data_IF_429015337789
#
_entry.id   IF_429015337789
#
_cell.length_a   1.000
_cell.length_b   1.000
_cell.length_c   1.000
_cell.angle_alpha   90.00
_cell.angle_beta   90.00
_cell.angle_gamma   90.00
#
_symmetry.space_group_name_H-M   'P 1'
#
loop_
_entity.id
_entity.type
_entity.pdbx_description
1 polymer ?
#
# COMPACT_ATOMS: atom_id res chain seq x y z
N UNK A 1 5.54 9.79 -14.95
CA UNK A 1 4.52 8.57 -13.95
C UNK A 1 5.12 8.99 -12.42
N UNK A 2 3.86 8.73 -12.06
CA UNK A 2 3.67 8.73 -10.75
C UNK A 2 4.91 7.32 -10.12
N UNK A 3 4.62 6.30 -10.45
CA UNK A 3 4.70 4.83 -10.49
C UNK A 3 6.69 5.23 -10.24
N UNK A 4 7.20 5.83 -11.45
CA UNK A 4 8.62 5.85 -12.19
C UNK A 4 9.25 6.47 -10.68
N UNK A 5 8.20 7.49 -10.45
CA UNK A 5 9.03 8.35 -9.64
C UNK A 5 8.94 8.00 -7.64
N UNK A 6 7.87 6.87 -7.72
CA UNK A 6 8.07 6.62 -6.56
C UNK A 6 9.16 4.75 -6.59
N UNK A 7 9.59 4.35 -7.90
CA UNK A 7 10.87 3.43 -8.03
C UNK A 7 12.39 4.41 -7.48
N UNK A 8 12.02 5.45 -8.07
CA UNK A 8 13.32 6.59 -7.91
C UNK A 8 13.76 6.82 -6.19
N UNK A 9 12.31 6.87 -5.52
CA UNK A 9 12.46 7.36 -4.32
C UNK A 9 13.09 5.67 -3.45
N UNK A 10 12.37 4.89 -3.72
CA UNK A 10 12.72 3.63 -3.44
C UNK A 10 14.25 3.02 -3.59
N UNK A 11 14.77 3.40 -4.50
CA UNK A 11 16.42 2.97 -5.15
C UNK A 11 16.80 3.98 -4.29
N UNK A 12 16.58 5.59 -4.57
CA UNK A 12 17.67 6.28 -3.44
C UNK A 12 17.58 6.48 -1.94
N UNK A 13 16.72 5.56 -1.17
CA UNK A 13 16.29 5.23 0.09
C UNK A 13 15.45 5.91 0.84
N UNK A 14 15.19 7.06 0.15
CA UNK A 14 14.32 8.11 0.05
C UNK A 14 12.68 7.50 0.65
N UNK A 15 11.51 7.97 1.84
CA UNK A 15 10.65 7.73 2.41
C UNK A 15 9.85 7.95 1.84
N UNK A 16 8.61 6.59 1.50
CA UNK A 16 7.92 6.44 0.68
C UNK A 16 6.63 5.58 1.33
N UNK A 17 5.42 6.27 1.10
CA UNK A 17 4.30 5.56 1.97
C UNK A 17 3.53 5.53 0.78
N UNK A 18 2.57 3.86 0.48
CA UNK A 18 1.93 3.28 0.09
C UNK A 18 0.97 2.52 0.56
N UNK A 19 -0.55 3.18 0.55
CA UNK A 19 -1.62 2.53 0.58
C UNK A 19 -2.47 1.79 0.13
N UNK A 20 -2.74 0.78 0.30
CA UNK A 20 -3.97 -0.04 0.00
C UNK A 20 -4.92 0.36 0.27
N UNK A 21 -5.82 0.32 -0.72
CA UNK A 21 -7.36 0.29 -0.62
C UNK A 21 -7.97 -0.67 -1.37
N UNK A 22 -9.07 -1.37 -0.36
CA UNK A 22 -9.50 -2.36 -1.27
C UNK A 22 -10.71 -3.06 -0.11
N UNK A 23 -10.96 -4.95 -0.43
CA UNK A 23 -12.16 -5.43 0.68
C UNK A 23 -10.92 -6.26 1.31
N UNK A 24 -11.19 -7.54 1.13
CA UNK A 24 -11.18 -8.50 2.24
C UNK A 24 -9.67 -9.22 1.85
N UNK A 25 -9.36 -8.69 0.41
CA UNK A 25 -8.11 -9.88 -0.04
C UNK A 25 -7.15 -9.00 0.38
N UNK A 26 -7.33 -7.25 0.51
CA UNK A 26 -6.73 -6.17 0.37
C UNK A 26 -6.08 -6.36 2.08
N UNK A 27 -7.45 -6.18 2.91
CA UNK A 27 -7.31 -6.50 4.47
C UNK A 27 -6.64 -8.19 4.70
N UNK A 28 -6.47 -9.19 4.18
CA UNK A 28 -5.82 -10.16 4.28
C UNK A 28 -6.27 -11.17 5.31
N UNK A 29 -7.78 -11.29 4.65
CA UNK A 29 -8.68 -11.73 4.83
C UNK A 29 -8.61 -13.31 4.90
N UNK A 30 -8.95 -14.23 5.94
CA UNK A 30 -8.78 -16.08 6.03
C UNK A 30 -7.06 -16.12 6.37
N UNK A 31 -6.13 -15.04 6.30
CA UNK A 31 -4.82 -15.95 5.50
C UNK A 31 -3.89 -15.03 7.34
N UNK A 32 -2.68 -15.95 7.19
CA UNK A 32 -1.55 -15.25 8.38
C UNK A 32 -1.15 -14.13 7.50
N UNK A 33 -0.61 -14.52 6.18
CA UNK A 33 0.29 -13.51 5.51
C UNK A 33 -0.59 -12.90 4.02
N UNK A 34 -1.15 -11.46 4.11
CA UNK A 34 -1.82 -10.88 2.81
C UNK A 34 -0.95 -10.78 2.15
N UNK A 35 -1.15 -10.54 0.51
CA UNK A 35 -0.38 -9.82 -0.44
C UNK A 35 0.38 -8.86 -0.18
N UNK A 36 0.12 -8.26 0.86
CA UNK A 36 0.84 -6.63 1.28
C UNK A 36 1.92 -7.05 2.33
N UNK A 37 1.89 -8.00 2.89
CA UNK A 37 3.00 -8.76 3.26
C UNK A 37 4.28 -8.66 2.77
N UNK A 38 3.79 -9.89 1.25
CA UNK A 38 4.85 -10.14 0.35
C UNK A 38 5.38 -9.18 -0.44
N UNK A 39 4.26 -7.95 -0.64
CA UNK A 39 4.83 -7.23 -1.42
C UNK A 39 5.87 -6.06 -0.51
N UNK A 40 5.58 -5.87 0.77
CA UNK A 40 6.38 -5.28 1.06
C UNK A 40 8.14 -6.67 1.61
N UNK A 41 7.53 -7.62 1.83
CA UNK A 41 9.13 -8.61 1.50
C UNK A 41 9.82 -8.05 0.03
N UNK A 42 8.86 -8.36 -0.67
CA UNK A 42 9.83 -7.81 -2.20
C UNK A 42 9.97 -7.09 -2.37
N UNK A 43 9.56 -5.42 -2.13
CA UNK A 43 10.16 -4.19 -1.83
C UNK A 43 11.63 -4.32 -1.62
N UNK A 44 11.43 -4.98 -0.22
CA UNK A 44 12.51 -4.84 0.73
C UNK A 44 14.04 -5.77 0.18
N UNK A 45 13.69 -7.20 -0.27
CA UNK A 45 14.69 -7.52 -1.03
C UNK A 45 15.33 -6.56 -2.13
N UNK A 46 14.16 -6.32 -3.12
CA UNK A 46 14.20 -5.49 -4.46
C UNK A 46 15.45 -4.15 -4.36
N UNK A 47 15.02 -3.53 -3.03
CA UNK A 47 15.10 -1.94 -2.78
C UNK A 47 15.70 -2.09 -1.31
N UNK A 48 16.98 -2.78 -0.98
CA UNK A 48 17.24 -2.76 0.26
C UNK A 48 17.79 -1.41 0.99
N UNK A 49 17.70 -0.36 0.80
CA UNK A 49 17.79 1.03 0.88
C UNK A 49 16.23 1.58 1.25
N UNK A 50 15.12 0.94 0.76
CA UNK A 50 13.54 1.71 0.72
C UNK A 50 13.62 2.13 2.10
N UNK A 51 13.23 2.93 2.54
CA UNK A 51 12.17 3.21 3.34
C UNK A 51 10.94 3.38 3.09
N UNK A 52 9.90 2.77 3.65
CA UNK A 52 8.27 2.99 3.41
C UNK A 52 7.74 2.24 4.36
N UNK A 53 6.44 2.67 4.67
CA UNK A 53 5.31 2.14 5.02
C UNK A 53 4.59 1.56 4.29
N UNK A 54 3.76 0.78 4.90
CA UNK A 54 2.69 0.30 3.71
C UNK A 54 1.14 0.29 4.71
N UNK A 55 0.35 1.30 4.32
CA UNK A 55 -0.73 1.08 4.80
C UNK A 55 -2.01 0.62 4.32
N UNK A 56 -2.40 -0.34 5.12
CA UNK A 56 -3.56 -1.55 4.90
C UNK A 56 -5.17 -0.65 5.21
N UNK A 57 -5.75 -0.31 4.23
CA UNK A 57 -6.78 -0.26 4.74
C UNK A 57 -8.23 -0.93 3.74
N UNK A 58 -7.90 -2.36 3.71
CA UNK A 58 -8.94 -2.93 3.46
C UNK A 58 -9.80 -3.10 4.26
N UNK A 59 -11.61 -3.16 3.64
CA UNK A 59 -12.41 -3.32 4.39
C UNK A 59 -13.31 -4.42 3.82
N UNK A 60 -13.36 -5.81 4.30
CA UNK A 60 -14.09 -6.98 3.63
C UNK A 60 -15.18 -6.58 3.25
N UNK A 61 -15.90 -7.09 1.57
CA UNK A 61 -16.77 -6.85 1.34
C UNK A 61 -17.02 -5.30 0.69
N UNK A 62 -16.27 -4.64 1.09
CA UNK A 62 -16.32 -3.17 0.31
C UNK A 62 -16.19 -3.28 -1.42
N UNK A 63 -16.18 -2.25 -1.99
CA UNK A 63 -16.74 -1.86 -3.67
C UNK A 63 -15.93 -0.91 -3.86
N UNK A 64 -16.01 -0.54 -4.69
CA UNK A 64 -15.27 0.73 -5.41
C UNK A 64 -16.23 2.22 -5.03
N UNK A 65 -17.31 1.70 -4.90
CA UNK A 65 -18.12 2.63 -4.62
C UNK A 65 -18.27 3.36 -2.90
N UNK A 66 -17.74 2.29 -1.96
CA UNK A 66 -17.89 2.47 -0.55
C UNK A 66 -16.19 2.90 -0.61
N UNK A 67 -15.08 2.59 -1.28
CA UNK A 67 -13.34 2.97 -1.79
C UNK A 67 -13.87 4.71 -1.77
N UNK A 68 -14.70 5.47 -2.87
CA UNK A 68 -15.09 6.22 -3.10
C UNK A 68 -15.19 7.45 -1.92
N UNK A 69 -16.47 7.17 -1.21
CA UNK A 69 -16.72 7.71 -0.09
C UNK A 69 -15.86 7.88 1.16
N UNK A 70 -15.14 6.63 0.74
CA UNK A 70 -13.60 6.84 2.10
C UNK A 70 -12.26 7.45 1.54
N UNK A 71 -12.02 7.42 0.48
CA UNK A 71 -10.35 7.68 0.05
C UNK A 71 -9.79 8.74 0.17
N UNK A 72 -10.56 9.67 0.63
CA UNK A 72 -9.90 11.20 1.51
C UNK A 72 -9.23 10.57 2.51
N UNK A 73 -10.16 10.23 3.43
CA UNK A 73 -9.53 10.00 4.61
C UNK A 73 -8.71 8.79 4.86
N UNK A 74 -8.82 7.67 4.07
CA UNK A 74 -8.16 6.51 4.12
C UNK A 74 -7.28 6.66 3.50
N UNK A 75 -6.89 7.66 2.26
CA UNK A 75 -6.03 7.45 1.30
C UNK A 75 -5.28 8.65 1.06
N UNK A 76 -5.89 9.67 0.38
CA UNK A 76 -5.20 11.43 0.33
C UNK A 76 -4.78 11.80 1.69
N UNK A 77 -5.25 11.69 2.79
CA UNK A 77 -4.69 12.25 3.86
C UNK A 77 -3.57 11.90 4.36
N UNK A 78 -3.27 10.92 4.30
CA UNK A 78 -2.44 9.90 4.22
C UNK A 78 -0.81 10.65 3.60
N UNK A 79 -0.97 11.42 2.52
CA UNK A 79 -0.27 11.62 1.41
C UNK A 79 1.04 10.58 0.74
N UNK A 80 0.37 9.76 -0.38
CA UNK A 80 0.75 8.57 -0.67
C UNK A 80 1.48 8.89 -1.49
#
# INVERSE_FOLDING_TARGET
MKAVTTIRKLTEGSHSVIVALGDSLTQGWLVNKGYLVFLGEMLKEKYPKAQFDIINRGIPGDTAEGGLLRVREDVIDEDP
#
